data_IF_396880130877
#
_entry.id   IF_396880130877
#
_cell.length_a   1.000
_cell.length_b   1.000
_cell.length_c   1.000
_cell.angle_alpha   90.00
_cell.angle_beta   90.00
_cell.angle_gamma   90.00
#
_symmetry.space_group_name_H-M   'P 1'
#
loop_
_entity.id
_entity.type
_entity.pdbx_description
1 polymer ?
#
# COMPACT_ATOMS: atom_id res chain seq x y z
N UNK A 1 -18.34 -15.81 7.54
CA UNK A 1 -18.29 -15.71 5.74
C UNK A 1 -19.19 -16.47 4.92
N UNK A 2 -20.06 -16.42 3.86
CA UNK A 2 -20.60 -16.66 3.41
C UNK A 2 -20.32 -17.56 2.02
N UNK A 3 -20.89 -18.98 1.89
CA UNK A 3 -20.52 -20.01 0.76
C UNK A 3 -20.60 -19.01 -0.63
N UNK A 4 -20.76 -17.82 -0.27
CA UNK A 4 -20.68 -17.14 -1.65
C UNK A 4 -18.92 -16.55 -1.95
N UNK A 5 -18.10 -17.15 -1.00
CA UNK A 5 -16.99 -16.28 -1.24
C UNK A 5 -15.72 -16.69 -2.32
N UNK A 6 -16.05 -18.01 -2.57
CA UNK A 6 -15.43 -18.72 -3.59
C UNK A 6 -15.46 -18.69 -4.62
N UNK A 7 -15.63 -17.42 -5.04
CA UNK A 7 -15.75 -16.74 -6.56
C UNK A 7 -14.05 -16.99 -7.80
N UNK A 8 -13.93 -18.44 -7.65
CA UNK A 8 -13.01 -18.32 -9.02
C UNK A 8 -13.65 -18.54 -10.31
N UNK A 9 -12.99 -17.75 -10.84
CA UNK A 9 -13.93 -17.41 -12.11
C UNK A 9 -12.33 -17.97 -13.25
N UNK A 10 -12.69 -18.57 -14.13
CA UNK A 10 -11.76 -18.78 -15.56
C UNK A 10 -11.65 -17.54 -16.10
N UNK A 11 -12.84 -16.16 -16.46
CA UNK A 11 -12.29 -15.35 -17.04
C UNK A 11 -12.28 -13.94 -15.93
N UNK A 12 -11.24 -13.18 -15.87
CA UNK A 12 -10.91 -12.47 -14.69
C UNK A 12 -12.30 -11.13 -14.93
N UNK A 13 -13.34 -10.95 -13.84
CA UNK A 13 -14.38 -9.99 -14.22
C UNK A 13 -13.49 -8.91 -14.41
N UNK A 14 -14.11 -7.83 -15.11
CA UNK A 14 -13.83 -6.39 -15.50
C UNK A 14 -13.50 -5.43 -14.40
N UNK A 15 -12.44 -5.08 -14.82
CA UNK A 15 -11.62 -4.09 -13.75
C UNK A 15 -12.58 -3.30 -12.58
N UNK A 16 -13.68 -2.84 -13.67
CA UNK A 16 -14.86 -1.64 -12.75
C UNK A 16 -16.06 -2.06 -13.15
N UNK A 17 -16.90 -1.79 -12.52
CA UNK A 17 -18.53 -1.76 -13.02
C UNK A 17 -19.34 -0.83 -12.11
N UNK A 18 -20.43 -0.39 -12.70
CA UNK A 18 -20.75 0.29 -11.86
C UNK A 18 -21.81 -0.06 -10.51
N UNK A 19 -22.27 -1.37 -10.18
CA UNK A 19 -22.18 -2.37 -9.52
C UNK A 19 -21.48 -2.77 -8.50
N UNK A 20 -20.40 -2.68 -8.51
CA UNK A 20 -18.76 -3.11 -7.44
C UNK A 20 -18.90 -2.01 -6.60
N UNK A 21 -19.02 -2.82 -5.38
CA UNK A 21 -18.69 -1.92 -4.08
C UNK A 21 -17.21 -1.81 -4.38
N UNK A 22 -16.39 -0.58 -4.21
CA UNK A 22 -15.33 -0.39 -4.04
C UNK A 22 -14.88 -0.12 -2.90
N UNK A 23 -14.01 -0.91 -2.60
CA UNK A 23 -13.60 -0.35 -0.67
C UNK A 23 -11.88 0.13 -1.05
N UNK A 24 -11.25 1.19 0.31
CA UNK A 24 -10.49 1.48 0.57
C UNK A 24 -9.68 1.05 1.40
N UNK A 25 -8.12 0.79 1.66
CA UNK A 25 -7.79 0.21 2.94
C UNK A 25 -6.74 1.81 3.15
N UNK A 26 -7.17 2.45 4.65
CA UNK A 26 -6.15 3.01 4.62
C UNK A 26 -4.90 3.16 4.89
N UNK A 27 -4.86 1.87 5.38
CA UNK A 27 -3.84 1.24 5.73
C UNK A 27 -3.11 0.08 5.12
N UNK A 28 -2.03 -0.65 5.28
CA UNK A 28 -1.42 -1.52 4.86
C UNK A 28 -0.53 -1.67 5.20
N UNK A 29 -0.01 -2.43 6.57
CA UNK A 29 0.81 -2.92 7.47
C UNK A 29 1.74 -3.89 7.02
N UNK A 30 3.02 -4.50 7.29
CA UNK A 30 3.98 -5.57 6.80
C UNK A 30 4.77 -6.08 8.07
N UNK A 31 4.02 -6.96 8.63
CA UNK A 31 4.94 -7.67 9.82
C UNK A 31 5.59 -9.24 9.54
N UNK A 32 6.81 -8.87 9.73
CA UNK A 32 8.14 -10.28 9.37
C UNK A 32 8.33 -11.41 10.65
N UNK A 33 8.06 -12.17 10.76
CA UNK A 33 8.34 -13.12 12.01
C UNK A 33 9.53 -13.47 12.13
N UNK A 34 10.58 -12.96 12.46
CA UNK A 34 11.83 -13.33 12.65
C UNK A 34 12.44 -14.35 13.21
N UNK A 35 13.59 -14.50 13.55
CA UNK A 35 13.79 -15.77 14.15
C UNK A 35 14.20 -15.80 15.50
N UNK A 36 13.44 -17.16 15.76
CA UNK A 36 13.41 -17.30 17.53
C UNK A 36 12.10 -16.76 17.68
N UNK A 37 11.05 -16.60 16.91
CA UNK A 37 9.77 -16.25 16.60
C UNK A 37 9.39 -14.71 17.25
N UNK A 38 10.38 -13.99 16.83
CA UNK A 38 10.67 -12.60 17.20
C UNK A 38 8.81 -12.03 16.34
N UNK A 39 8.86 -11.34 17.26
CA UNK A 39 7.55 -10.85 16.45
C UNK A 39 5.87 -11.54 16.26
N UNK A 40 6.10 -12.42 16.97
CA UNK A 40 5.11 -13.71 17.17
C UNK A 40 3.86 -12.78 17.43
N UNK A 41 3.88 -12.36 18.79
CA UNK A 41 2.40 -11.49 19.70
C UNK A 41 2.35 -10.37 18.79
N UNK A 42 3.02 -9.19 17.52
CA UNK A 42 2.66 -8.63 16.89
C UNK A 42 1.62 -8.77 15.97
N UNK A 43 1.90 -10.28 15.21
CA UNK A 43 1.12 -11.13 14.25
C UNK A 43 -0.17 -11.09 14.91
N UNK A 44 0.14 -11.94 16.19
CA UNK A 44 -0.82 -12.24 16.52
C UNK A 44 -2.19 -11.16 17.46
N UNK A 45 -1.85 -9.92 17.71
CA UNK A 45 -2.68 -8.96 17.89
C UNK A 45 -3.03 -8.40 17.10
N UNK A 46 -2.35 -8.48 15.91
CA UNK A 46 -3.06 -7.56 14.56
C UNK A 46 -3.84 -8.63 13.84
N UNK A 47 -3.77 -9.48 13.97
CA UNK A 47 -4.79 -10.61 13.77
C UNK A 47 -6.10 -10.29 15.20
N UNK A 48 -6.25 -10.30 16.14
CA UNK A 48 -6.93 -10.32 17.28
C UNK A 48 -7.69 -9.01 16.64
N UNK A 49 -6.88 -7.80 16.41
CA UNK A 49 -7.38 -6.38 16.35
C UNK A 49 -7.96 -5.84 14.87
N UNK A 50 -7.07 -6.27 13.86
CA UNK A 50 -7.62 -6.11 12.29
C UNK A 50 -8.02 -7.13 11.54
N UNK A 51 -8.35 -8.49 12.18
CA UNK A 51 -8.69 -9.46 11.23
C UNK A 51 -7.76 -10.80 10.55
N UNK A 52 -8.14 -11.02 9.70
CA UNK A 52 -7.15 -11.55 8.21
C UNK A 52 -6.06 -11.22 7.70
N UNK A 53 -4.41 -11.38 8.10
CA UNK A 53 -3.64 -11.48 7.58
C UNK A 53 -3.11 -12.29 6.22
N UNK A 54 -3.29 -11.44 5.21
CA UNK A 54 -2.23 -12.36 4.21
C UNK A 54 -1.22 -13.00 4.14
N UNK A 55 -0.63 -13.63 3.87
CA UNK A 55 0.81 -14.26 3.86
C UNK A 55 1.12 -15.19 2.51
N UNK A 56 2.37 -15.71 2.26
CA UNK A 56 2.44 -16.31 1.01
C UNK A 56 3.30 -18.05 1.98
N UNK A 57 2.81 -19.11 0.81
CA UNK A 57 3.70 -20.60 1.63
C UNK A 57 4.00 -20.75 0.28
N UNK A 58 4.96 -21.99 0.38
CA UNK A 58 5.04 -22.87 -0.68
C UNK A 58 4.06 -23.66 -0.82
N UNK A 59 3.51 -24.37 -1.61
CA UNK A 59 2.15 -25.46 -1.50
C UNK A 59 2.90 -26.85 -1.57
N UNK A 60 3.29 -27.43 -1.44
CA UNK A 60 3.86 -29.02 -1.90
C UNK A 60 3.23 -30.35 -1.26
N UNK A 61 2.73 -30.83 -1.76
CA UNK A 61 1.55 -32.42 -1.11
C UNK A 61 2.83 -32.92 0.21
N UNK A 62 3.89 -33.12 0.01
CA UNK A 62 5.10 -33.60 0.60
C UNK A 62 4.83 -32.96 2.08
N UNK A 63 4.67 -31.58 2.11
CA UNK A 63 4.86 -30.49 3.10
C UNK A 63 3.47 -30.67 3.78
N UNK A 64 2.31 -31.81 3.49
CA UNK A 64 0.97 -31.71 4.36
C UNK A 64 1.04 -33.05 5.39
N UNK A 65 0.83 -33.02 6.33
CA UNK A 65 0.39 -34.33 7.12
C UNK A 65 -0.83 -34.35 8.17
N UNK A 66 -1.95 -34.70 7.09
CA UNK A 66 -3.35 -33.84 7.51
C UNK A 66 -3.96 -32.57 6.63
N UNK A 67 -4.31 -31.87 8.14
CA UNK A 67 -4.69 -31.02 7.53
C UNK A 67 -3.47 -29.34 8.03
N UNK A 68 -2.02 -30.23 8.23
CA UNK A 68 -0.82 -29.55 9.15
C UNK A 68 0.41 -29.19 7.46
N UNK A 69 0.42 -28.16 8.09
CA UNK A 69 1.44 -27.64 6.77
C UNK A 69 2.30 -27.54 7.33
N UNK A 70 3.97 -28.15 7.36
CA UNK A 70 5.40 -27.44 7.58
C UNK A 70 6.56 -27.31 6.28
N UNK A 71 6.88 -26.75 5.87
CA UNK A 71 8.27 -26.51 4.98
C UNK A 71 9.32 -26.22 5.72
N UNK A 72 10.30 -27.18 5.60
CA UNK A 72 11.55 -26.43 6.63
C UNK A 72 12.15 -25.71 6.21
N UNK A 73 12.75 -25.14 6.77
CA UNK A 73 13.73 -23.93 6.71
C UNK A 73 14.88 -24.17 5.41
N UNK A 74 15.57 -25.32 5.49
CA UNK A 74 16.38 -26.04 4.93
C UNK A 74 16.17 -26.72 3.06
N UNK A 75 14.88 -26.22 2.97
CA UNK A 75 14.30 -26.56 1.61
C UNK A 75 14.65 -25.51 0.75
N UNK A 76 14.89 -26.16 -1.10
CA UNK A 76 15.07 -24.98 -1.60
C UNK A 76 13.70 -24.19 -2.03
N UNK A 77 12.57 -24.69 -2.19
CA UNK A 77 11.67 -24.20 -2.63
C UNK A 77 11.15 -22.44 -2.63
N UNK A 78 10.87 -21.94 -3.23
CA UNK A 78 10.42 -20.56 -3.18
C UNK A 78 8.70 -20.36 -2.92
N UNK A 79 7.81 -19.46 -2.43
CA UNK A 79 6.34 -19.31 -2.29
C UNK A 79 5.47 -19.79 -3.54
N UNK A 80 4.43 -20.25 -3.62
CA UNK A 80 4.13 -20.73 -4.86
C UNK A 80 2.11 -20.53 -4.50
N UNK A 81 2.02 -19.95 -3.41
CA UNK A 81 0.79 -19.65 -2.74
C UNK A 81 0.80 -19.01 -1.85
N UNK A 82 -0.83 -18.23 -1.63
CA UNK A 82 -1.11 -17.14 -0.68
C UNK A 82 -2.34 -17.58 -0.16
N UNK A 83 -2.57 -17.30 1.38
CA UNK A 83 -3.48 -18.04 2.11
C UNK A 83 -3.43 -16.61 3.59
N UNK A 84 -4.90 -17.08 4.52
CA UNK A 84 -5.01 -15.52 5.08
C UNK A 84 -4.82 -16.33 6.35
N UNK A 85 -4.07 -15.87 7.32
CA UNK A 85 -3.57 -16.25 8.81
C UNK A 85 -5.08 -15.51 9.72
N UNK A 86 -5.92 -16.89 10.10
CA UNK A 86 -7.17 -16.02 11.08
C UNK A 86 -7.52 -16.27 11.93
N UNK A 87 -6.44 -17.03 12.59
CA UNK A 87 -6.41 -16.97 14.00
C UNK A 87 -4.95 -18.03 14.40
N UNK A 88 -4.85 -18.56 15.51
CA UNK A 88 -3.28 -19.22 15.91
C UNK A 88 -3.85 -20.78 17.08
N UNK A 89 -2.81 -21.51 17.54
CA UNK A 89 -2.46 -22.01 18.17
C UNK A 89 -1.02 -22.59 18.53
N UNK A 90 -0.79 -22.37 19.91
CA UNK A 90 0.66 -22.27 21.10
C UNK A 90 0.64 -23.94 20.96
N UNK A 91 -0.35 -24.51 20.77
CA UNK A 91 -0.04 -25.56 21.92
C UNK A 91 -0.29 -27.31 20.62
N UNK A 92 -0.38 -26.36 19.27
CA UNK A 92 -0.81 -27.08 18.58
C UNK A 92 0.46 -28.19 17.37
N UNK A 93 0.35 -29.54 18.00
CA UNK A 93 1.43 -30.33 17.27
C UNK A 93 1.32 -29.62 15.59
N UNK A 94 2.67 -30.02 15.45
CA UNK A 94 3.42 -29.91 13.58
C UNK A 94 4.07 -30.96 13.33
N UNK A 95 4.13 -30.90 12.27
CA UNK A 95 5.98 -31.56 11.84
C UNK A 95 6.98 -31.05 12.42
N UNK A 96 6.77 -29.54 12.67
CA UNK A 96 8.02 -29.11 13.48
C UNK A 96 8.85 -29.69 14.35
N UNK A 97 9.94 -29.08 14.84
CA UNK A 97 10.35 -29.61 16.17
C UNK A 97 9.93 -28.51 17.06
N UNK A 98 8.85 -27.98 17.23
CA UNK A 98 8.41 -27.40 18.43
C UNK A 98 6.69 -27.14 17.61
N UNK A 99 5.65 -27.37 18.91
CA UNK A 99 4.06 -26.77 18.75
C UNK A 99 4.35 -25.46 18.74
N UNK A 100 3.13 -25.21 17.76
CA UNK A 100 2.94 -23.62 17.03
C UNK A 100 1.89 -23.73 16.17
N UNK A 101 1.44 -22.83 15.66
CA UNK A 101 0.84 -22.95 14.42
C UNK A 101 -0.13 -22.14 14.17
N UNK A 102 -0.10 -21.10 13.23
CA UNK A 102 -1.30 -20.18 13.04
C UNK A 102 -2.57 -21.54 11.98
N UNK A 103 -4.02 -20.94 11.96
CA UNK A 103 -4.64 -21.13 11.70
C UNK A 103 -5.50 -20.53 10.29
N UNK A 104 -5.16 -21.17 9.46
CA UNK A 104 -4.99 -20.42 7.24
C UNK A 104 -6.59 -20.75 7.22
N UNK A 105 -6.67 -19.60 6.01
CA UNK A 105 -8.49 -19.70 5.28
C UNK A 105 -7.26 -20.18 3.88
N UNK A 106 -7.68 -21.40 3.34
CA UNK A 106 -7.87 -21.11 2.05
C UNK A 106 -8.49 -20.83 0.62
N UNK A 107 -8.06 -21.00 -0.98
CA UNK A 107 -8.99 -20.57 -1.95
C UNK A 107 -9.45 -21.68 -2.48
N UNK A 108 -9.50 -22.60 -2.01
CA UNK A 108 -9.69 -23.94 -2.64
C UNK A 108 -11.19 -24.94 -2.45
N UNK A 109 -12.02 -23.94 -1.87
CA UNK A 109 -13.56 -23.84 -1.70
C UNK A 109 -13.79 -24.47 0.33
N UNK A 110 -14.76 -25.14 0.52
CA UNK A 110 -14.96 -25.64 1.70
C UNK A 110 -14.74 -27.23 1.62
N UNK A 111 -14.82 -28.02 0.53
CA UNK A 111 -14.41 -29.17 0.65
C UNK A 111 -13.11 -29.56 0.89
N UNK A 112 -12.35 -29.02 0.78
CA UNK A 112 -10.75 -29.28 1.08
C UNK A 112 -10.28 -28.83 1.90
N UNK A 113 -9.73 -29.92 3.06
CA UNK A 113 -9.59 -30.38 4.76
C UNK A 113 -10.36 -29.66 5.57
N UNK A 114 -9.58 -28.73 6.61
CA UNK A 114 -11.18 -28.51 7.75
C UNK A 114 -12.33 -27.44 7.22
N UNK A 115 -12.93 -27.86 6.01
CA UNK A 115 -13.70 -26.54 5.43
C UNK A 115 -13.01 -25.56 4.84
N UNK A 116 -12.11 -26.02 4.13
CA UNK A 116 -11.54 -25.03 3.49
C UNK A 116 -9.79 -24.28 4.40
N UNK A 117 -9.87 -24.53 5.50
CA UNK A 117 -9.42 -24.35 6.74
C UNK A 117 -8.05 -25.25 6.89
N UNK A 118 -6.67 -24.99 7.04
CA UNK A 118 -5.67 -25.40 7.69
C UNK A 118 -4.66 -25.31 8.85
N UNK A 119 -3.90 -25.85 9.18
CA UNK A 119 -2.72 -25.39 9.99
C UNK A 119 -1.45 -25.00 9.65
N UNK A 120 -0.54 -23.88 9.10
CA UNK A 120 0.84 -24.02 8.96
C UNK A 120 1.52 -23.62 10.47
N UNK A 121 2.60 -24.20 10.39
CA UNK A 121 3.43 -24.37 11.70
C UNK A 121 4.01 -23.11 11.64
N UNK A 122 4.51 -22.11 12.73
CA UNK A 122 4.93 -20.99 13.20
C UNK A 122 6.46 -20.87 12.51
N UNK A 123 7.14 -21.94 12.72
CA UNK A 123 8.40 -22.49 12.09
C UNK A 123 8.58 -22.80 10.22
N UNK A 124 7.48 -22.83 9.89
CA UNK A 124 7.20 -22.86 8.75
C UNK A 124 8.11 -21.89 7.87
N UNK A 125 9.07 -22.08 6.60
CA UNK A 125 9.60 -21.40 5.68
C UNK A 125 9.39 -19.90 5.24
N UNK A 126 8.33 -19.70 4.88
CA UNK A 126 7.53 -19.16 4.15
C UNK A 126 6.55 -17.79 5.37
N UNK A 127 5.27 -19.02 5.49
CA UNK A 127 4.69 -18.30 6.20
C UNK A 127 5.16 -17.40 7.28
N UNK A 128 4.13 -16.35 7.03
CA UNK A 128 4.66 -14.90 8.36
C UNK A 128 5.82 -14.68 8.17
N UNK A 129 6.86 -14.92 7.50
CA UNK A 129 8.21 -14.90 7.54
C UNK A 129 8.85 -14.39 5.86
N UNK A 130 8.12 -14.56 4.91
CA UNK A 130 9.10 -13.56 4.04
C UNK A 130 8.93 -12.43 3.88
N UNK A 131 10.61 -11.59 3.33
CA UNK A 131 10.41 -10.23 4.22
C UNK A 131 9.50 -9.55 3.01
N UNK A 132 8.78 -9.93 1.98
CA UNK A 132 8.13 -8.83 0.82
C UNK A 132 6.14 -9.83 1.01
N UNK A 133 6.33 -10.74 1.46
CA UNK A 133 5.31 -11.72 1.25
C UNK A 133 4.84 -12.08 2.92
N UNK A 134 5.03 -11.44 3.64
CA UNK A 134 5.38 -12.20 5.53
C UNK A 134 3.60 -12.12 5.71
N UNK A 135 2.95 -11.09 7.12
CA UNK A 135 1.92 -11.17 7.61
C UNK A 135 2.06 -9.75 7.12
N UNK A 136 0.61 -9.70 5.76
CA UNK A 136 0.28 -8.73 5.58
C UNK A 136 -1.08 -8.00 6.26
N UNK A 137 -1.33 -7.21 6.95
CA UNK A 137 -2.72 -6.49 7.28
C UNK A 137 -2.74 -5.90 6.32
N UNK A 138 -4.81 -4.99 6.62
CA UNK A 138 -4.91 -4.17 5.61
C UNK A 138 -6.47 -3.79 6.46
N UNK A 139 -5.99 -2.49 6.79
CA UNK A 139 -6.80 -2.17 8.39
C UNK A 139 -7.38 -0.92 8.04
N UNK A 140 -8.23 -0.33 8.16
CA UNK A 140 -9.47 1.00 8.33
C UNK A 140 -9.71 0.85 7.06
N UNK A 141 -10.33 -0.37 6.37
CA UNK A 141 -11.36 -0.60 4.94
C UNK A 141 -12.45 0.01 4.84
N UNK A 142 -12.66 1.19 4.14
CA UNK A 142 -13.85 1.62 4.32
C UNK A 142 -13.99 1.88 2.84
N UNK A 143 -15.54 1.91 2.66
CA UNK A 143 -16.30 2.19 1.11
C UNK A 143 -15.50 3.60 0.62
N UNK A 144 -15.08 3.28 -0.73
CA UNK A 144 -14.14 4.23 -1.48
C UNK A 144 -15.31 5.41 -1.90
N UNK A 145 -14.74 6.27 -0.85
CA UNK A 145 -15.40 8.04 -1.04
C UNK A 145 -14.98 8.66 -1.95
N UNK A 146 -13.89 8.78 -2.13
CA UNK A 146 -13.11 9.38 -3.34
C UNK A 146 -13.00 9.28 -4.86
N UNK A 147 -13.02 10.82 -5.02
CA UNK A 147 -13.23 10.83 -6.40
C UNK A 147 -11.98 10.90 -7.37
N UNK A 148 -10.91 10.84 -7.25
CA UNK A 148 -9.77 11.14 -7.83
C UNK A 148 -8.25 10.74 -7.32
N UNK A 149 -7.28 10.09 -7.62
CA UNK A 149 -6.38 10.13 -7.38
C UNK A 149 -4.87 10.72 -7.97
N UNK A 150 -4.36 11.30 -7.83
CA UNK A 150 -3.14 11.73 -8.19
C UNK A 150 -1.98 11.02 -8.11
N UNK A 151 -1.29 9.77 -8.75
CA UNK A 151 -0.08 8.90 -8.65
C UNK A 151 0.38 9.52 -9.78
N UNK A 152 2.17 8.72 -9.72
CA UNK A 152 2.72 8.43 -10.87
C UNK A 152 3.05 6.68 -10.94
N UNK A 153 2.93 6.30 -9.13
CA UNK A 153 3.56 5.10 -9.31
C UNK A 153 2.38 4.15 -9.79
N UNK A 154 2.52 3.44 -11.09
CA UNK A 154 1.54 2.48 -11.37
C UNK A 154 1.40 0.72 -10.56
N UNK A 155 2.51 0.48 -10.10
CA UNK A 155 2.89 -0.84 -9.44
C UNK A 155 3.09 -0.21 -7.83
N UNK A 156 2.88 0.78 -7.34
CA UNK A 156 3.44 1.18 -6.21
C UNK A 156 5.13 0.92 -5.41
N UNK A 157 5.17 0.38 -4.46
CA UNK A 157 6.57 0.14 -3.46
C UNK A 157 7.04 -1.07 -4.29
N UNK A 158 8.17 -0.62 -5.37
CA UNK A 158 8.93 -1.27 -5.94
C UNK A 158 10.54 -1.68 -5.53
N UNK A 159 10.66 -0.21 -5.01
CA UNK A 159 12.23 -0.22 -4.13
C UNK A 159 11.72 0.88 -3.56
N UNK A 160 13.58 0.57 -2.57
CA UNK A 160 13.56 2.04 -1.78
C UNK A 160 14.98 2.67 -1.86
N UNK A 161 14.77 4.22 -2.20
CA UNK A 161 16.04 5.22 -1.94
C UNK A 161 16.33 5.98 -1.21
N UNK A 162 17.25 4.72 -0.32
CA UNK A 162 17.63 5.08 0.93
C UNK A 162 18.52 6.33 1.64
N UNK A 163 19.02 6.93 0.37
CA UNK A 163 19.64 7.99 1.07
C UNK A 163 19.05 9.32 0.85
N UNK A 164 17.65 9.14 0.60
CA UNK A 164 17.03 10.13 1.00
C UNK A 164 15.79 10.15 2.07
N UNK A 165 15.54 11.03 2.62
CA UNK A 165 14.52 11.89 3.88
C UNK A 165 13.41 12.10 3.07
N UNK A 166 13.70 13.01 1.91
CA UNK A 166 12.92 13.83 1.26
C UNK A 166 12.86 13.79 -0.18
N UNK A 167 11.40 13.35 -0.74
CA UNK A 167 10.94 13.77 -1.69
C UNK A 167 9.38 14.24 -2.31
N UNK A 168 9.13 15.06 -3.50
CA UNK A 168 7.89 15.44 -3.66
C UNK A 168 7.19 15.25 -4.84
N UNK A 169 6.54 14.82 -5.50
CA UNK A 169 5.99 14.58 -6.73
C UNK A 169 5.20 15.96 -7.45
N UNK A 170 5.53 16.22 -8.56
CA UNK A 170 4.67 17.39 -9.07
C UNK A 170 3.68 16.94 -10.26
N UNK A 171 2.37 17.26 -9.57
CA UNK A 171 1.27 17.55 -10.41
C UNK A 171 0.74 18.48 -11.31
N UNK A 172 0.10 18.54 -12.10
CA UNK A 172 -1.26 19.34 -12.43
C UNK A 172 -2.92 19.14 -12.49
N UNK A 173 -3.31 19.31 -12.10
CA UNK A 173 -4.51 19.31 -11.10
C UNK A 173 -5.63 19.21 -12.45
N UNK A 174 -6.59 18.45 -12.48
CA UNK A 174 -7.36 17.92 -13.56
C UNK A 174 -8.74 18.10 -12.67
N UNK A 175 -9.66 18.67 -12.75
CA UNK A 175 -10.45 19.41 -12.13
C UNK A 175 -10.56 20.09 -10.93
N UNK A 176 -11.70 19.97 -10.22
CA UNK A 176 -11.87 21.16 -8.95
C UNK A 176 -12.47 20.37 -7.58
N UNK A 177 -12.44 19.44 -7.71
CA UNK A 177 -12.21 18.13 -6.72
C UNK A 177 -11.13 18.33 -5.98
N UNK A 178 -11.56 19.07 -4.20
CA UNK A 178 -10.70 19.39 -3.58
C UNK A 178 -9.61 18.03 -2.98
N UNK A 179 -8.23 17.99 -2.49
CA UNK A 179 -7.57 17.02 -1.63
C UNK A 179 -7.94 17.42 -0.38
N UNK A 180 -8.00 15.66 -0.21
CA UNK A 180 -8.74 15.61 1.43
C UNK A 180 -7.61 14.68 2.09
N UNK A 181 -6.30 13.98 1.38
CA UNK A 181 -5.24 13.03 2.08
C UNK A 181 -4.39 13.08 1.18
N UNK A 182 -3.32 12.57 1.68
CA UNK A 182 -2.09 12.23 0.62
C UNK A 182 -1.77 10.60 1.48
N UNK A 183 -1.45 9.96 0.66
CA UNK A 183 -0.70 8.93 0.95
C UNK A 183 0.51 7.95 0.87
N UNK A 184 1.33 7.53 1.21
CA UNK A 184 3.05 7.32 1.04
C UNK A 184 2.98 5.52 1.50
N UNK A 185 4.32 5.47 1.54
CA UNK A 185 4.72 4.57 1.75
C UNK A 185 5.98 4.65 2.79
N UNK A 186 6.00 3.73 4.18
CA UNK A 186 6.99 3.86 4.97
C UNK A 186 8.19 2.43 4.88
N UNK A 187 9.21 2.22 4.56
CA UNK A 187 10.24 1.56 4.34
C UNK A 187 11.02 1.08 5.61
N UNK A 188 11.06 1.64 6.89
CA UNK A 188 10.78 1.45 8.20
C UNK A 188 9.91 1.27 9.24
N UNK A 189 10.21 0.84 10.26
CA UNK A 189 9.15 0.29 11.21
C UNK A 189 9.77 1.76 12.62
N UNK A 190 8.82 2.40 12.70
CA UNK A 190 8.83 3.48 14.07
C UNK A 190 9.30 4.70 13.05
N UNK A 191 8.49 5.18 11.91
CA UNK A 191 8.75 6.11 11.49
C UNK A 191 8.43 7.47 11.38
N UNK A 192 9.10 8.43 11.85
CA UNK A 192 8.38 10.08 11.79
C UNK A 192 8.42 10.28 10.65
N UNK A 193 6.94 11.04 10.08
CA UNK A 193 6.92 11.72 8.87
C UNK A 193 6.23 13.15 9.10
N UNK A 194 6.57 13.47 7.74
CA UNK A 194 6.17 15.06 7.54
C UNK A 194 5.55 15.29 5.98
N UNK A 195 3.85 15.05 5.88
CA UNK A 195 3.12 15.32 4.51
C UNK A 195 2.91 16.85 4.22
N UNK A 196 3.38 17.28 3.24
CA UNK A 196 3.14 18.76 2.37
C UNK A 196 2.75 19.03 1.25
N UNK A 197 1.89 19.64 1.03
CA UNK A 197 1.39 20.56 -0.59
C UNK A 197 1.64 21.83 -0.34
N UNK A 198 2.10 22.00 -1.56
CA UNK A 198 2.90 22.97 -2.04
C UNK A 198 2.05 23.38 -3.69
N UNK A 199 2.23 24.52 -3.27
CA UNK A 199 1.39 25.74 -4.92
C UNK A 199 2.72 25.58 -5.70
N UNK A 200 4.41 25.95 -5.47
CA UNK A 200 5.06 26.50 -5.81
C UNK A 200 6.26 25.38 -6.43
N UNK A 201 6.70 25.44 -7.07
CA UNK A 201 8.36 25.07 -7.20
C UNK A 201 9.00 25.92 -8.33
N UNK A 202 9.95 26.38 -7.89
CA UNK A 202 10.59 27.22 -9.33
C UNK A 202 11.71 27.07 -9.59
N UNK A 203 11.74 25.90 -9.86
CA UNK A 203 13.07 24.93 -10.14
C UNK A 203 14.66 24.58 -8.76
N UNK A 204 13.80 25.41 -8.12
CA UNK A 204 15.58 25.21 -6.73
C UNK A 204 14.23 24.99 -5.33
N UNK A 205 13.39 25.43 -5.64
CA UNK A 205 12.95 25.41 -3.85
C UNK A 205 11.21 25.28 -4.26
N UNK A 206 10.68 24.61 -3.30
CA UNK A 206 9.14 24.91 -2.93
C UNK A 206 8.58 26.28 -2.43
N UNK A 207 7.61 26.35 -2.49
CA UNK A 207 6.98 27.72 -1.20
C UNK A 207 5.23 27.82 -1.94
N UNK A 208 4.93 28.43 -1.10
CA UNK A 208 3.37 28.52 -1.16
C UNK A 208 2.79 27.23 -0.37
N UNK A 209 3.09 27.51 0.92
CA UNK A 209 2.64 26.03 1.49
C UNK A 209 1.37 26.02 1.92
N UNK A 210 0.47 25.05 1.32
CA UNK A 210 -1.20 24.85 1.30
C UNK A 210 -1.49 24.00 2.61
N UNK A 211 -0.77 23.17 2.97
CA UNK A 211 -0.66 22.35 3.88
C UNK A 211 0.09 21.55 4.62
N UNK A 212 -0.21 21.39 5.65
CA UNK A 212 0.78 20.00 6.79
C UNK A 212 0.36 19.39 7.45
N UNK A 213 0.63 17.98 7.41
CA UNK A 213 0.48 16.94 8.58
C UNK A 213 1.67 16.47 8.85
N UNK A 214 1.80 15.78 9.98
CA UNK A 214 2.88 15.14 10.34
C UNK A 214 2.43 14.08 12.06
N UNK A 215 3.28 13.23 12.27
CA UNK A 215 3.01 11.93 13.35
C UNK A 215 4.06 11.26 12.88
N UNK A 216 3.76 9.92 13.80
CA UNK A 216 4.34 8.35 13.79
C UNK A 216 3.82 7.69 13.12
N UNK A 217 4.20 6.75 12.58
CA UNK A 217 4.04 5.67 12.19
C UNK A 217 4.84 4.53 12.60
N UNK A 218 3.95 3.47 13.08
CA UNK A 218 4.88 2.17 13.96
C UNK A 218 4.99 1.18 13.32
N UNK A 219 4.58 1.01 11.51
CA UNK A 219 5.13 -0.06 10.86
C UNK A 219 5.29 0.21 9.89
N UNK A 220 5.73 -0.31 8.86
CA UNK A 220 6.39 0.00 7.59
C UNK A 220 4.80 -0.37 7.08
N UNK A 221 4.93 0.02 5.85
CA UNK A 221 3.80 -0.47 4.52
C UNK A 221 3.55 1.11 4.26
N UNK A 222 1.62 1.21 3.68
CA UNK A 222 1.21 1.72 3.18
C UNK A 222 0.23 2.96 4.04
N UNK A 223 0.48 3.78 3.91
CA UNK A 223 -0.59 4.95 4.95
C UNK A 223 -1.54 6.16 4.48
N UNK A 224 -2.17 6.26 4.55
CA UNK A 224 -3.08 7.58 4.26
C UNK A 224 -3.30 8.73 5.32
N UNK A 225 -2.92 9.65 5.23
CA UNK A 225 -2.95 11.04 6.71
C UNK A 225 -4.17 11.78 5.69
N UNK A 226 -4.78 12.05 6.39
CA UNK A 226 -6.08 13.00 6.05
C UNK A 226 -5.07 14.25 6.47
N UNK A 227 -5.27 15.12 5.33
CA UNK A 227 -4.76 16.55 5.89
C UNK A 227 -5.92 17.67 6.97
N UNK A 228 -5.63 18.28 7.64
CA UNK A 228 -6.25 19.33 8.43
C UNK A 228 -8.18 19.97 7.76
N UNK A 229 -7.58 19.91 6.98
CA UNK A 229 -9.03 20.55 5.93
C UNK A 229 -8.37 20.38 4.33
N UNK A 230 -9.10 20.57 3.53
CA UNK A 230 -9.37 20.22 2.07
C UNK A 230 -9.18 21.40 1.65
N UNK A 231 -7.83 21.01 0.86
CA UNK A 231 -6.83 21.77 -0.10
C UNK A 231 -7.76 22.23 -1.53
N UNK A 232 -8.30 23.13 -1.77
CA UNK A 232 -8.98 23.71 -3.09
C UNK A 232 -7.53 23.59 -4.07
N UNK A 233 -8.41 22.24 -5.13
CA UNK A 233 -7.40 22.36 -6.58
C UNK A 233 -8.20 23.08 -7.33
N UNK A 234 -7.69 24.02 -8.49
CA UNK A 234 -8.29 24.30 -9.95
C UNK A 234 -7.79 23.60 -10.88
N UNK A 235 -8.53 23.20 -12.00
CA UNK A 235 -8.13 22.54 -13.12
C UNK A 235 -6.96 23.37 -13.73
N UNK A 236 -5.77 22.56 -14.18
CA UNK A 236 -4.70 23.26 -14.74
C UNK A 236 -3.60 23.85 -14.05
N UNK A 237 -4.10 24.23 -12.55
CA UNK A 237 -2.99 24.50 -11.12
C UNK A 237 -2.29 23.45 -11.41
N UNK A 238 -1.14 24.03 -11.09
CA UNK A 238 0.00 23.03 -10.74
C UNK A 238 -0.03 22.90 -9.11
N UNK A 239 0.56 21.80 -8.39
CA UNK A 239 0.72 21.32 -6.97
C UNK A 239 1.71 20.15 -6.78
N UNK A 240 2.08 19.97 -5.50
CA UNK A 240 3.53 19.58 -5.29
C UNK A 240 3.04 18.83 -3.70
N UNK A 241 3.22 17.40 -3.64
CA UNK A 241 3.02 16.89 -3.21
C UNK A 241 4.40 16.03 -2.28
N UNK A 242 4.73 16.50 -1.44
CA UNK A 242 6.17 16.48 -0.34
C UNK A 242 5.92 15.68 1.12
N UNK A 243 6.74 14.42 0.65
CA UNK A 243 7.35 13.48 2.13
C UNK A 243 8.82 13.47 2.69
N UNK A 244 8.47 13.69 3.69
CA UNK A 244 9.68 13.44 4.70
C UNK A 244 9.75 12.23 5.91
N UNK A 245 10.53 11.61 5.65
CA UNK A 245 10.57 10.59 6.67
C UNK A 245 12.02 10.72 7.40
N UNK A 246 11.45 10.12 9.02
CA UNK A 246 12.97 10.01 9.52
C UNK A 246 13.84 8.82 9.83
N UNK A 247 13.43 7.71 8.78
CA UNK A 247 14.38 6.41 8.51
C UNK A 247 13.99 5.74 7.21
N UNK A 248 14.32 4.79 6.84
CA UNK A 248 13.69 3.78 5.67
C UNK A 248 13.88 4.23 4.06
N UNK A 249 14.06 5.65 4.51
CA UNK A 249 13.77 6.50 2.96
C UNK A 249 12.71 6.45 1.99
N UNK A 250 13.19 6.79 0.87
CA UNK A 250 11.66 7.00 0.02
C UNK A 250 11.81 5.74 -0.75
N UNK A 251 10.15 5.45 -0.51
CA UNK A 251 9.41 4.46 -1.50
C UNK A 251 9.00 4.77 -2.96
N UNK A 252 9.64 4.00 -4.14
CA UNK A 252 9.32 4.50 -5.59
C UNK A 252 9.13 3.28 -6.40
N UNK A 253 8.21 3.92 -7.45
CA UNK A 253 8.21 2.32 -8.50
C UNK A 253 9.38 2.70 -9.78
N UNK A 254 9.16 2.16 -10.13
CA UNK A 254 10.26 1.24 -11.31
C UNK A 254 9.95 0.22 -11.96
N UNK A 255 10.60 -0.09 -13.06
CA UNK A 255 10.44 -1.26 -13.86
C UNK A 255 11.53 -2.33 -13.36
N UNK A 256 10.69 -3.44 -13.02
CA UNK A 256 11.71 -4.19 -11.84
C UNK A 256 11.14 -5.84 -12.28
N UNK A 257 11.81 -6.59 -11.81
CA UNK A 257 11.50 -8.72 -11.79
C UNK A 257 11.07 -8.61 -10.69
N UNK A 258 9.73 -9.49 -10.64
CA UNK A 258 9.41 -10.82 -9.71
C UNK A 258 9.74 -11.22 -9.56
N UNK A 259 10.74 -11.90 -8.94
CA UNK A 259 11.36 -13.31 -8.96
C UNK A 259 10.44 -14.57 -8.39
N UNK A 260 9.68 -14.39 -7.74
CA UNK A 260 8.54 -15.39 -7.35
C UNK A 260 6.89 -14.11 -7.70
N UNK A 261 6.13 -15.09 -8.87
CA UNK A 261 5.26 -14.51 -9.13
C UNK A 261 4.57 -15.96 -9.08
N UNK A 262 3.29 -15.60 -7.61
CA UNK A 262 2.27 -16.50 -6.74
C UNK A 262 1.61 -17.56 -8.60
N UNK A 263 1.83 -18.83 -8.39
CA UNK A 263 0.78 -19.13 -9.57
C UNK A 263 1.20 -19.04 -10.81
N UNK A 264 2.59 -18.48 -11.24
CA UNK A 264 3.56 -18.70 -12.61
C UNK A 264 4.17 -19.40 -12.10
N UNK A 265 4.50 -20.16 -13.75
CA UNK A 265 5.37 -21.02 -13.75
C UNK A 265 6.60 -20.62 -14.08
N UNK A 266 6.88 -19.13 -14.62
CA UNK A 266 7.57 -18.32 -15.45
C UNK A 266 8.29 -17.21 -14.25
N UNK A 267 9.82 -17.61 -13.67
CA UNK A 267 10.19 -16.69 -12.97
C UNK A 267 10.89 -15.75 -13.46
N UNK A 268 10.89 -13.95 -12.86
CA UNK A 268 11.28 -13.17 -13.62
C UNK A 268 10.02 -12.01 -14.28
N UNK A 269 9.22 -12.20 -13.88
CA UNK A 269 8.25 -11.64 -14.45
C UNK A 269 8.30 -10.65 -14.71
N UNK A 270 8.50 -9.43 -15.69
CA UNK A 270 8.98 -7.81 -15.78
C UNK A 270 7.67 -7.50 -15.49
N UNK A 271 8.03 -6.41 -14.79
CA UNK A 271 6.78 -5.46 -14.29
C UNK A 271 7.32 -3.99 -14.77
N UNK A 272 6.81 -3.59 -15.62
CA UNK A 272 7.47 -1.84 -16.97
C UNK A 272 6.97 -1.26 -16.20
N UNK A 273 7.30 -0.51 -15.29
CA UNK A 273 7.02 0.87 -14.60
C UNK A 273 7.29 1.96 -15.87
N UNK A 274 6.69 3.34 -16.47
CA UNK A 274 6.88 4.35 -16.84
C UNK A 274 7.35 5.58 -16.20
N UNK A 275 7.92 6.86 -16.90
CA UNK A 275 8.05 7.59 -15.73
C UNK A 275 8.23 9.07 -16.72
N UNK A 276 8.01 10.09 -16.35
CA UNK A 276 8.38 11.48 -17.53
C UNK A 276 9.76 12.24 -16.58
N UNK A 277 10.28 13.10 -17.00
CA UNK A 277 11.04 14.38 -16.62
C UNK A 277 10.39 15.07 -15.86
N UNK A 278 10.83 15.71 -14.38
CA UNK A 278 10.19 16.81 -14.01
C UNK A 278 8.47 16.19 -12.81
N UNK A 279 8.07 14.54 -12.70
CA UNK A 279 7.19 14.14 -12.62
C UNK A 279 7.63 14.15 -10.78
N UNK A 280 8.78 13.53 -10.20
CA UNK A 280 9.39 13.11 -8.91
C UNK A 280 10.76 13.59 -8.69
N UNK A 281 10.92 14.26 -7.23
CA UNK A 281 11.83 14.82 -7.01
C UNK A 281 12.14 14.34 -5.59
N UNK A 282 13.93 14.43 -5.45
CA UNK A 282 14.23 13.75 -4.31
C UNK A 282 15.32 15.11 -3.85
N UNK A 283 15.68 14.92 -2.01
CA UNK A 283 16.41 16.08 -1.68
C UNK A 283 17.94 15.37 -1.72
N UNK A 284 19.06 15.91 -2.69
CA UNK A 284 20.24 15.44 -2.79
C UNK A 284 21.33 16.68 -2.47
N UNK A 285 21.58 16.35 -0.94
CA UNK A 285 22.29 17.51 -0.79
C UNK A 285 21.52 18.42 0.13
N UNK A 286 21.84 19.80 -0.61
CA UNK A 286 20.70 21.17 -0.80
C UNK A 286 19.82 21.51 -1.62
N UNK A 287 19.66 20.13 -2.84
CA UNK A 287 19.12 20.32 -4.10
C UNK A 287 18.59 20.10 -4.73
N UNK A 288 17.20 19.75 -5.25
CA UNK A 288 16.09 18.95 -5.66
C UNK A 288 16.60 18.76 -6.87
N UNK A 289 16.62 17.12 -7.08
CA UNK A 289 17.02 16.30 -8.17
C UNK A 289 15.82 15.56 -8.66
N UNK A 290 15.68 16.04 -10.06
CA UNK A 290 14.79 14.56 -10.79
C UNK A 290 15.16 13.36 -10.60
N UNK A 291 13.95 12.24 -10.46
CA UNK A 291 14.19 11.15 -10.20
C UNK A 291 14.65 10.56 -11.27
N UNK A 292 13.57 10.80 -12.66
CA UNK A 292 13.89 10.41 -13.91
C UNK A 292 15.20 10.82 -14.58
N UNK A 293 16.06 11.11 -13.86
CA UNK A 293 17.47 10.94 -14.23
C UNK A 293 18.44 9.69 -13.53
N UNK A 294 17.79 9.23 -12.53
CA UNK A 294 18.61 8.80 -11.91
C UNK A 294 17.47 7.11 -12.38
N UNK A 295 16.95 7.26 -12.68
CA UNK A 295 15.79 5.94 -13.53
C UNK A 295 14.75 6.39 -13.96
N UNK A 296 14.72 6.01 -15.94
CA UNK A 296 13.74 7.04 -16.60
C UNK A 296 12.66 6.40 -16.17
N UNK A 297 12.47 5.40 -15.63
CA UNK A 297 11.07 4.27 -15.32
C UNK A 297 10.42 4.99 -14.06
N UNK A 298 11.14 5.54 -12.83
CA UNK A 298 11.07 6.00 -11.62
C UNK A 298 9.92 6.86 -11.34
N UNK A 299 9.15 6.91 -10.21
CA UNK A 299 7.90 7.99 -9.35
C UNK A 299 7.92 7.36 -8.07
N UNK A 300 7.73 8.61 -7.19
CA UNK A 300 7.43 8.29 -5.77
C UNK A 300 6.49 7.47 -5.52
N UNK A 301 6.36 7.14 -4.43
CA UNK A 301 5.24 6.45 -4.07
C UNK A 301 4.32 7.36 -3.06
N UNK A 302 4.06 8.54 -3.80
CA UNK A 302 3.31 9.73 -3.05
C UNK A 302 2.00 10.33 -3.93
N UNK A 303 0.62 9.99 -3.25
CA UNK A 303 -0.46 9.98 -3.71
C UNK A 303 -1.03 10.96 -3.11
N UNK A 304 -1.97 11.70 -3.63
CA UNK A 304 -2.88 12.87 -3.45
C UNK A 304 -4.62 12.08 -3.82
N UNK A 305 -5.47 12.07 -2.99
CA UNK A 305 -6.96 11.41 -2.79
C UNK A 305 -7.61 12.98 -2.78
N UNK A 306 -8.73 12.92 -3.91
CA UNK A 306 -9.72 14.21 -3.90
C UNK A 306 -10.77 13.41 -3.57
N UNK A 307 -11.97 14.72 -2.99
CA UNK A 307 -13.25 13.95 -2.53
C UNK A 307 -13.98 15.01 -3.48
N UNK A 308 -15.26 15.12 -3.36
CA UNK A 308 -16.19 15.67 -3.66
C UNK A 308 -16.33 17.28 -3.38
N UNK A 309 -16.21 18.36 -4.35
CA UNK A 309 -16.14 19.37 -3.84
C UNK A 309 -17.78 19.59 -3.24
N UNK A 310 -17.92 20.39 -1.84
CA UNK A 310 -18.97 20.40 -1.07
C UNK A 310 -19.76 21.24 -1.89
N UNK A 311 -20.95 20.66 -1.97
CA UNK A 311 -22.22 21.71 -2.32
C UNK A 311 -22.38 23.03 -2.00
N UNK A 312 -21.60 23.50 -0.67
CA UNK A 312 -21.86 24.58 0.25
C UNK A 312 -20.88 25.64 -0.59
N UNK A 313 -19.36 25.23 -1.25
CA UNK A 313 -18.26 25.94 -1.61
C UNK A 313 -19.06 26.36 -2.99
N UNK A 314 -19.46 25.74 -3.63
CA UNK A 314 -20.26 25.86 -5.10
C UNK A 314 -21.14 26.99 -5.43
N UNK A 315 -21.72 27.12 -4.34
CA UNK A 315 -22.64 28.37 -4.15
C UNK A 315 -22.02 29.86 -3.68
N UNK A 316 -20.83 29.66 -2.96
CA UNK A 316 -19.61 31.05 -2.23
C UNK A 316 -19.19 31.93 -3.52
N UNK A 317 -18.92 30.19 -4.74
CA UNK A 317 -17.88 31.09 -5.80
C UNK A 317 -18.78 31.15 -6.93
N UNK A 318 -20.16 30.70 -6.98
CA UNK A 318 -21.15 31.76 -7.90
C UNK A 318 -21.66 33.00 -7.41
N UNK A 319 -21.70 32.73 -5.88
CA UNK A 319 -22.01 34.48 -4.95
C UNK A 319 -21.44 35.24 -5.67
N UNK A 320 -19.85 35.15 -5.70
CA UNK A 320 -18.72 35.93 -5.85
C UNK A 320 -18.65 35.79 -7.29
N UNK A 321 -18.85 35.49 -7.97
CA UNK A 321 -18.38 35.90 -9.55
C UNK A 321 -19.52 36.89 -9.88
N UNK A 322 -21.18 36.71 -9.32
CA UNK A 322 -22.27 37.37 -9.68
C UNK A 322 -21.98 39.44 -8.88
N UNK A 323 -21.23 38.76 -7.69
CA UNK A 323 -21.01 40.08 -7.30
C UNK A 323 -19.99 41.01 -7.67
N UNK A 324 -19.18 40.45 -8.38
CA UNK A 324 -17.71 40.79 -9.77
C UNK A 324 -18.56 41.47 -10.61
N UNK A 325 -19.72 40.71 -10.87
CA UNK A 325 -20.32 41.04 -12.40
C UNK A 325 -21.10 42.47 -12.20
N UNK A 326 -21.19 42.41 -11.20
CA UNK A 326 -22.21 43.74 -10.63
C UNK A 326 -21.49 44.70 -10.21
N UNK A 327 -20.71 44.79 -9.78
CA UNK A 327 -19.25 45.88 -9.83
C UNK A 327 -18.52 46.36 -10.54
N UNK A 328 -18.62 45.62 -12.08
CA UNK A 328 -18.33 46.20 -12.92
C UNK A 328 -19.32 46.95 -14.00
N UNK A 329 -20.52 46.91 -13.71
CA UNK A 329 -21.69 47.58 -14.38
C UNK A 329 -22.16 48.89 -13.48
N UNK A 330 -21.29 49.57 -12.65
CA UNK A 330 -21.33 50.48 -12.02
C UNK A 330 -20.11 52.10 -12.71
#
# INVERSE_FOLDING_TARGET
MRDVDGQSYNDPPPRSQPGFHVYYPRQIEWYTLGSGLSGIETIKTAVQTHGALGTCMYYGGSFLSGSTHYQPPSDSNDPNHSIAIVGWDDAKATQAPQPGAWLCKNSWGSGWNEAGYFWISYYDKHAGRHPEMGAVSFQDVEPNTYTGVYYHDYHGWRDTLTETSAAFNAFTAVGDDPLAAISFYTAADDVDYTARVYDVFDGSQLSGLLAEVSGTIAWRGFHTVDLAGLVPLTDGDDFYLFVEVSDGGQAYDRTSAVEVLLGSEALGTAVVSASEAGQSYYLSGSSWTDLYAYDETANFCIKGLTVPEPATLVLLAAGAALLMSRRRRR
#
